data_IF_028195883106
#
_entry.id   IF_028195883106
#
_cell.length_a   1.000
_cell.length_b   1.000
_cell.length_c   1.000
_cell.angle_alpha   90.00
_cell.angle_beta   90.00
_cell.angle_gamma   90.00
#
_symmetry.space_group_name_H-M   'P 1'
#
loop_
_entity.id
_entity.type
_entity.pdbx_description
1 polymer ?
#
# COMPACT_ATOMS: atom_id res chain seq x y z
N UNK A 1 6.09 23.80 16.74
CA UNK A 1 6.77 23.33 17.50
C UNK A 1 5.56 24.12 18.65
N UNK A 2 4.84 22.94 19.17
CA UNK A 2 3.45 23.34 20.28
C UNK A 2 1.86 22.94 19.17
N UNK A 3 1.84 22.86 17.86
CA UNK A 3 1.03 21.99 16.90
C UNK A 3 -0.25 21.35 18.14
N UNK A 4 -1.47 21.18 17.80
CA UNK A 4 -2.29 20.41 18.16
C UNK A 4 -2.14 19.17 17.10
N UNK A 5 -1.47 18.07 17.39
CA UNK A 5 -1.44 17.27 15.79
C UNK A 5 -1.13 16.29 16.90
N UNK A 6 -1.77 14.53 16.31
CA UNK A 6 -1.95 13.86 17.11
C UNK A 6 -1.19 12.83 16.38
N UNK A 7 -0.92 11.05 17.28
CA UNK A 7 -0.37 9.86 16.68
C UNK A 7 -1.84 9.31 17.01
N UNK A 8 -2.42 8.74 16.11
CA UNK A 8 -2.98 7.65 16.31
C UNK A 8 -2.54 5.80 15.78
N UNK A 9 -2.64 5.20 17.27
CA UNK A 9 -2.38 3.48 16.71
C UNK A 9 -3.46 2.89 16.91
N UNK A 10 -3.82 2.25 16.45
CA UNK A 10 -4.85 0.94 16.51
C UNK A 10 -4.40 -0.24 17.28
N UNK A 11 -4.46 -1.35 17.61
CA UNK A 11 -5.12 -2.17 18.54
C UNK A 11 -3.73 -3.86 17.76
N UNK A 12 -3.69 -4.59 18.38
CA UNK A 12 -2.48 -5.79 18.29
C UNK A 12 -1.61 -5.28 17.23
N UNK A 13 -1.06 -4.42 17.20
CA UNK A 13 0.50 -3.69 16.78
C UNK A 13 1.70 -4.42 17.21
N UNK A 14 2.04 -5.33 16.40
CA UNK A 14 3.65 -5.11 16.82
C UNK A 14 4.82 -4.55 15.95
N UNK A 15 5.24 -3.93 16.86
CA UNK A 15 6.29 -2.97 16.51
C UNK A 15 7.86 -3.01 17.26
N UNK A 16 8.63 -3.30 16.10
CA UNK A 16 10.01 -3.79 16.94
C UNK A 16 11.46 -2.74 17.09
N UNK A 17 11.92 -2.68 17.61
CA UNK A 17 12.93 -1.93 17.62
C UNK A 17 13.43 -0.76 16.85
N UNK A 18 13.56 0.48 17.07
CA UNK A 18 13.87 1.37 16.62
C UNK A 18 13.21 2.15 15.44
N UNK A 19 12.18 1.81 15.69
CA UNK A 19 10.89 2.15 14.54
C UNK A 19 10.18 3.68 15.04
N UNK A 20 10.63 4.37 14.11
CA UNK A 20 10.01 5.72 13.88
C UNK A 20 8.37 6.30 13.92
N UNK A 21 7.95 6.76 13.97
CA UNK A 21 6.13 7.29 13.56
C UNK A 21 6.05 8.78 13.91
N UNK A 22 6.31 9.45 12.90
CA UNK A 22 6.13 10.88 13.61
C UNK A 22 4.56 11.17 13.52
N UNK A 23 3.71 12.10 14.18
CA UNK A 23 2.71 12.84 14.39
C UNK A 23 2.15 13.36 13.45
N UNK A 24 0.93 13.69 13.07
CA UNK A 24 0.54 14.82 11.82
C UNK A 24 0.57 16.04 11.80
N UNK A 25 0.64 16.89 10.76
CA UNK A 25 0.99 18.14 10.97
C UNK A 25 -0.33 19.09 10.90
N UNK A 26 -0.02 20.21 11.14
CA UNK A 26 -1.39 21.23 11.04
C UNK A 26 -2.38 21.82 9.03
N UNK A 27 -0.89 21.38 8.04
CA UNK A 27 -0.73 21.28 7.07
C UNK A 27 -1.72 20.22 6.12
N UNK A 28 -2.33 19.39 7.43
CA UNK A 28 -3.04 18.36 6.87
C UNK A 28 -4.25 18.21 7.64
N UNK A 29 -4.17 17.02 7.92
CA UNK A 29 -5.77 16.77 9.03
C UNK A 29 -4.83 16.44 10.34
N UNK A 30 -3.94 16.52 10.48
CA UNK A 30 -2.97 16.88 12.40
C UNK A 30 -3.01 15.13 12.43
N UNK A 31 -2.74 14.49 11.84
CA UNK A 31 -3.24 12.88 12.03
C UNK A 31 -2.22 12.20 11.45
N UNK A 32 -1.38 11.36 12.02
CA UNK A 32 -0.81 10.14 11.73
C UNK A 32 -1.65 9.04 12.02
N UNK A 33 -2.09 7.99 11.28
CA UNK A 33 -2.97 7.14 11.57
C UNK A 33 -2.44 5.39 11.61
N UNK A 34 -1.91 4.52 12.11
CA UNK A 34 -1.45 3.30 12.10
C UNK A 34 -3.28 2.41 12.22
N UNK A 35 -3.18 1.66 11.74
CA UNK A 35 -4.65 0.97 11.86
C UNK A 35 -4.07 -0.21 12.92
N UNK A 36 -4.89 -1.22 12.78
CA UNK A 36 -4.67 -2.41 14.02
C UNK A 36 -3.91 -3.56 13.00
N UNK A 37 -3.44 -4.35 13.65
CA UNK A 37 -2.87 -6.00 13.55
C UNK A 37 -1.83 -6.05 12.29
N UNK A 38 -0.60 -4.48 12.75
CA UNK A 38 0.23 -4.37 11.75
C UNK A 38 1.40 -4.83 12.56
N UNK A 39 2.72 -5.48 11.67
CA UNK A 39 3.85 -5.58 12.05
C UNK A 39 5.02 -4.78 11.17
N UNK A 40 5.32 -3.67 11.89
CA UNK A 40 6.19 -2.49 11.83
C UNK A 40 7.45 -3.64 12.28
N UNK A 41 8.35 -3.97 11.18
CA UNK A 41 9.57 -4.24 11.90
C UNK A 41 10.59 -3.36 12.00
N UNK A 42 11.99 -4.15 12.30
CA UNK A 42 13.21 -3.53 12.74
C UNK A 42 13.37 -2.19 11.83
N UNK A 43 13.61 -0.42 12.50
CA UNK A 43 14.21 0.56 11.95
C UNK A 43 12.98 0.70 10.91
N UNK A 44 11.92 0.53 11.15
CA UNK A 44 10.86 1.13 10.17
C UNK A 44 10.37 2.38 10.74
N UNK A 45 10.48 3.54 9.43
CA UNK A 45 10.32 4.68 9.47
C UNK A 45 8.89 4.97 8.54
N UNK A 46 7.94 5.86 10.24
CA UNK A 46 6.54 6.07 9.13
C UNK A 46 6.90 7.68 8.79
N UNK A 47 6.07 8.02 8.31
CA UNK A 47 6.25 10.06 8.02
C UNK A 47 5.41 10.62 8.48
N UNK A 48 5.15 11.89 8.89
CA UNK A 48 3.99 12.87 9.58
C UNK A 48 2.54 12.53 8.30
N UNK A 49 1.62 12.82 8.76
CA UNK A 49 0.29 12.71 8.10
C UNK A 49 -0.24 11.16 7.18
N UNK A 50 0.73 9.99 7.64
CA UNK A 50 0.17 9.06 6.78
C UNK A 50 -0.65 8.12 7.66
N UNK A 51 -1.44 7.66 6.45
CA UNK A 51 -2.37 6.39 6.98
C UNK A 51 -1.87 5.17 6.61
N UNK A 52 -1.74 4.35 7.83
CA UNK A 52 -1.60 2.88 7.49
C UNK A 52 -2.78 1.87 7.89
N UNK A 53 -3.31 1.41 6.83
CA UNK A 53 -4.78 0.69 7.19
C UNK A 53 -4.39 -0.73 8.38
N UNK A 54 -4.65 -1.75 7.78
CA UNK A 54 -4.83 -2.97 8.65
C UNK A 54 -4.20 -4.52 8.39
N UNK A 55 -3.73 -4.97 9.14
CA UNK A 55 -3.18 -6.16 8.67
C UNK A 55 -1.51 -5.78 7.84
N UNK A 56 -1.18 -5.08 7.87
CA UNK A 56 0.08 -4.23 6.82
C UNK A 56 1.20 -4.80 7.57
N UNK A 57 2.21 -5.67 6.52
CA UNK A 57 3.61 -6.12 6.90
C UNK A 57 4.68 -5.00 6.46
N UNK A 58 5.01 -3.83 7.37
CA UNK A 58 6.52 -3.17 7.00
C UNK A 58 7.73 -4.10 7.41
N UNK A 59 8.47 -4.57 6.44
CA UNK A 59 9.89 -5.21 6.57
C UNK A 59 10.32 -4.22 7.07
N UNK A 60 11.91 -4.65 8.10
CA UNK A 60 13.02 -4.11 7.96
C UNK A 60 13.40 -3.02 7.47
N UNK A 61 13.86 -1.86 7.88
CA UNK A 61 13.70 -0.59 7.36
C UNK A 61 13.20 0.52 6.40
N UNK A 62 11.79 -0.54 6.04
CA UNK A 62 10.73 0.12 5.20
C UNK A 62 10.46 1.38 5.39
N UNK A 63 10.66 2.51 4.88
CA UNK A 63 10.37 3.71 4.95
C UNK A 63 9.37 4.66 4.05
N UNK A 64 8.21 5.33 5.05
CA UNK A 64 7.35 5.72 4.36
C UNK A 64 7.46 7.50 4.39
N UNK A 65 7.82 7.91 3.37
CA UNK A 65 7.86 9.74 3.42
C UNK A 65 6.25 10.17 3.65
N UNK A 66 6.33 11.47 4.04
CA UNK A 66 4.85 11.95 4.43
C UNK A 66 3.78 11.68 3.49
N UNK A 67 2.33 12.17 4.01
CA UNK A 67 1.21 11.87 3.56
C UNK A 67 1.20 10.28 2.68
N UNK A 68 1.68 9.56 2.89
CA UNK A 68 1.61 8.41 2.18
C UNK A 68 0.42 7.67 3.01
N UNK A 69 -0.03 6.91 1.58
CA UNK A 69 -1.42 5.81 2.53
C UNK A 69 -1.20 4.82 2.02
N UNK A 70 -1.10 3.38 2.60
CA UNK A 70 -0.77 2.31 2.67
C UNK A 70 -2.25 1.11 3.28
N UNK A 71 -2.59 0.87 2.15
CA UNK A 71 -4.00 -0.25 1.96
C UNK A 71 -3.95 -1.29 3.16
N UNK A 72 -5.10 -1.76 3.57
CA UNK A 72 -4.61 -3.32 4.53
C UNK A 72 -3.97 -4.07 3.79
N UNK A 73 -3.43 -5.56 4.51
CA UNK A 73 -3.09 -6.06 3.98
C UNK A 73 -1.69 -6.13 2.65
N UNK A 74 -1.46 -4.72 2.90
CA UNK A 74 0.22 -4.56 1.69
C UNK A 74 1.15 -5.13 2.12
N UNK A 75 1.99 -5.38 1.75
CA UNK A 75 3.59 -5.81 2.49
C UNK A 75 4.84 -5.09 1.65
N UNK A 76 5.44 -4.28 2.20
CA UNK A 76 6.44 -3.31 2.06
C UNK A 76 7.78 -4.33 2.66
N UNK A 77 8.43 -4.90 1.66
CA UNK A 77 9.62 -5.69 1.99
C UNK A 77 10.42 -4.89 2.39
N UNK A 78 12.26 -5.39 2.72
CA UNK A 78 12.89 -4.72 3.72
C UNK A 78 13.83 -3.45 2.55
N UNK A 79 13.57 -2.74 3.38
CA UNK A 79 14.34 -1.37 2.43
C UNK A 79 13.25 -0.69 1.32
N UNK A 80 12.00 -1.23 1.52
CA UNK A 80 11.03 -0.26 0.61
C UNK A 80 11.04 1.61 0.58
N UNK A 81 10.89 2.21 -0.17
CA UNK A 81 11.35 3.55 0.54
C UNK A 81 9.38 3.77 -0.44
N UNK A 82 8.50 4.51 0.09
CA UNK A 82 7.72 4.98 -0.43
C UNK A 82 7.77 6.86 -0.40
N UNK A 83 7.83 7.80 -1.56
CA UNK A 83 7.91 8.65 -1.72
C UNK A 83 6.51 9.40 -1.30
N UNK A 84 7.05 10.71 -0.70
CA UNK A 84 5.25 11.72 -0.20
C UNK A 84 4.09 11.50 -1.08
N UNK A 85 3.40 11.62 -0.69
CA UNK A 85 1.71 11.49 -1.29
C UNK A 85 1.30 10.21 -2.14
N UNK A 86 2.14 9.29 -2.19
CA UNK A 86 2.00 8.24 -2.75
C UNK A 86 0.95 6.84 -2.02
N UNK A 87 -0.08 6.75 -3.05
CA UNK A 87 -0.92 5.56 -2.60
C UNK A 87 -0.26 3.90 -2.66
N UNK A 88 -0.56 3.10 -1.79
CA UNK A 88 0.18 1.68 -2.31
C UNK A 88 -0.98 1.29 -1.41
N UNK A 89 -2.33 0.63 -2.68
CA UNK A 89 -2.94 -0.32 -2.62
C UNK A 89 -2.97 -1.75 -1.89
N UNK A 90 -4.15 -2.09 -1.43
CA UNK A 90 -4.78 -2.69 -0.62
C UNK A 90 -4.00 -4.17 -1.13
N UNK A 91 -3.57 -5.17 0.16
CA UNK A 91 -2.96 -6.31 -0.70
C UNK A 91 -1.76 -6.26 -1.60
N UNK A 92 -1.12 -5.89 -2.20
CA UNK A 92 0.45 -5.32 -2.44
C UNK A 92 1.41 -6.26 -2.31
N UNK A 93 2.35 -6.40 -2.76
CA UNK A 93 3.20 -6.50 -2.64
C UNK A 93 4.56 -6.03 -3.17
N UNK A 94 5.18 -5.04 -2.66
CA UNK A 94 6.58 -4.24 -2.59
C UNK A 94 7.81 -4.97 -2.17
N UNK A 95 8.76 -5.11 -3.25
CA UNK A 95 9.60 -5.92 -3.62
C UNK A 95 10.62 -5.27 -2.53
N UNK A 96 11.74 -5.99 -2.23
CA UNK A 96 13.02 -5.18 -1.36
C UNK A 96 13.80 -4.45 -2.17
N UNK A 97 14.24 -3.26 -1.88
CA UNK A 97 15.20 -2.23 -2.04
C UNK A 97 14.15 -1.45 -3.05
N UNK A 98 12.89 -1.65 -3.33
CA UNK A 98 12.20 -1.06 -4.20
C UNK A 98 11.54 0.62 -3.89
N UNK A 99 12.05 1.29 -4.95
CA UNK A 99 11.40 2.94 -4.77
C UNK A 99 10.71 3.19 -5.20
N UNK A 100 9.44 3.56 -4.66
CA UNK A 100 8.19 4.21 -4.87
C UNK A 100 7.86 5.84 -5.39
N UNK A 101 7.48 5.59 -6.47
CA UNK A 101 7.47 7.10 -6.87
C UNK A 101 6.17 7.38 -7.13
N UNK A 102 4.94 6.02 -7.57
CA UNK A 102 3.93 6.70 -8.27
C UNK A 102 2.74 5.81 -7.56
N UNK A 103 1.95 5.87 -7.37
CA UNK A 103 0.74 4.88 -6.82
C UNK A 103 0.70 3.29 -7.27
N UNK A 104 0.43 2.99 -6.72
CA UNK A 104 0.52 1.33 -6.77
C UNK A 104 -0.93 0.65 -6.54
N UNK A 105 -1.64 -0.18 -7.40
CA UNK A 105 -3.08 -0.09 -7.31
C UNK A 105 -2.96 -1.41 -6.49
N UNK A 106 -4.35 -1.22 -5.95
CA UNK A 106 -4.37 -2.65 -5.01
C UNK A 106 -4.21 -4.09 -5.63
N UNK A 107 -3.71 -5.61 -5.11
CA UNK A 107 -3.60 -6.43 -5.89
C UNK A 107 -2.12 -6.73 -6.53
N UNK A 108 -1.34 -5.74 -6.57
CA UNK A 108 -0.13 -5.62 -7.51
C UNK A 108 0.94 -6.11 -6.91
N UNK A 109 1.91 -6.55 -7.02
CA UNK A 109 3.10 -6.51 -7.05
C UNK A 109 4.62 -5.27 -7.88
N UNK A 110 4.87 -4.76 -6.99
CA UNK A 110 5.97 -3.96 -7.66
C UNK A 110 7.43 -4.03 -7.28
N UNK A 111 8.40 -3.71 -8.40
CA UNK A 111 10.11 -4.44 -7.92
C UNK A 111 10.50 -3.04 -8.39
N UNK A 112 12.04 -2.88 -7.92
CA UNK A 112 12.58 -1.69 -8.85
C UNK A 112 13.49 -0.76 -8.00
N UNK A 113 13.72 -0.02 -8.89
CA UNK A 113 14.22 1.28 -8.36
C UNK A 113 14.55 2.49 -9.65
N UNK A 114 13.54 2.66 -10.29
CA UNK A 114 12.18 2.83 -10.12
C UNK A 114 11.40 2.34 -9.91
N UNK A 115 9.99 1.41 -8.94
CA UNK A 115 9.23 0.47 -9.15
C UNK A 115 8.43 0.31 -10.15
N UNK A 116 8.69 -1.16 -10.73
CA UNK A 116 7.49 -0.88 -11.57
C UNK A 116 6.39 -2.24 -11.07
N UNK A 117 4.90 -2.01 -11.46
CA UNK A 117 4.00 -2.92 -11.58
C UNK A 117 4.63 -4.15 -12.17
N UNK A 118 4.38 -5.51 -12.00
CA UNK A 118 5.15 -6.57 -12.69
C UNK A 118 4.03 -7.27 -12.45
N UNK A 119 2.99 -7.62 -11.82
CA UNK A 119 1.92 -8.65 -12.27
C UNK A 119 1.12 -8.52 -10.54
N UNK A 120 -0.06 -9.33 -10.47
CA UNK A 120 -0.57 -9.44 -9.21
C UNK A 120 -0.05 -10.00 -8.35
N UNK A 121 -0.55 -10.16 -6.86
CA UNK A 121 0.13 -10.40 -5.91
C UNK A 121 -0.88 -12.05 -5.91
N UNK A 122 -0.74 -12.95 -6.57
CA UNK A 122 -1.34 -14.28 -6.31
C UNK A 122 -1.11 -15.33 -4.98
N UNK A 123 0.33 -14.87 -4.63
CA UNK A 123 0.23 -16.17 -3.95
C UNK A 123 -0.35 -15.84 -2.19
N UNK A 124 -0.36 -14.15 -2.48
CA UNK A 124 -1.02 -13.31 -0.92
C UNK A 124 -2.16 -13.56 -1.52
N UNK A 125 -2.89 -13.48 -1.94
CA UNK A 125 -4.45 -13.55 -2.58
C UNK A 125 -4.32 -14.82 -2.11
N UNK A 126 -3.95 -15.89 -2.58
CA UNK A 126 -4.54 -17.34 -2.08
C UNK A 126 -4.44 -17.68 -0.80
N UNK A 127 -3.64 -17.24 0.23
CA UNK A 127 -3.08 -17.16 1.34
C UNK A 127 -4.45 -16.42 2.38
N UNK A 128 -4.80 -15.91 1.48
CA UNK A 128 -5.99 -14.88 2.33
C UNK A 128 -7.35 -15.43 1.97
N UNK A 129 -7.20 -16.25 1.13
CA UNK A 129 -8.55 -17.26 0.92
C UNK A 129 -9.44 -16.46 0.04
N UNK A 130 -8.83 -15.24 -1.16
CA UNK A 130 -9.18 -15.34 -2.41
C UNK A 130 -9.81 -16.30 -3.32
N UNK A 131 -10.92 -16.49 -3.79
CA UNK A 131 -11.48 -17.59 -4.95
C UNK A 131 -10.51 -17.41 -5.77
N UNK A 132 -10.49 -18.28 -7.26
CA UNK A 132 -9.84 -18.39 -8.14
C UNK A 132 -10.59 -17.30 -9.05
N UNK A 133 -11.83 -17.11 -8.90
CA UNK A 133 -12.67 -16.34 -10.10
C UNK A 133 -12.19 -14.73 -9.75
N UNK A 134 -11.84 -14.42 -8.31
CA UNK A 134 -11.54 -12.93 -7.75
C UNK A 134 -9.77 -13.03 -8.24
N UNK A 135 -9.19 -13.99 -7.86
CA UNK A 135 -7.91 -13.83 -8.56
C UNK A 135 -8.02 -13.50 -10.22
N UNK A 136 -8.62 -14.34 -10.43
CA UNK A 136 -8.74 -13.80 -12.44
C UNK A 136 -9.24 -12.64 -12.46
N UNK A 137 -9.92 -12.36 -11.51
CA UNK A 137 -11.07 -10.96 -12.09
C UNK A 137 -9.83 -9.74 -11.95
N UNK A 138 -8.78 -9.71 -10.80
CA UNK A 138 -7.97 -8.83 -10.43
C UNK A 138 -7.12 -9.17 -11.49
N UNK A 139 -6.85 -10.17 -12.14
CA UNK A 139 -5.66 -10.19 -12.98
C UNK A 139 -6.22 -9.74 -13.92
N UNK A 140 -7.34 -9.40 -14.57
CA UNK A 140 -8.06 -9.22 -15.98
C UNK A 140 -7.70 -7.43 -15.92
N UNK A 141 -8.06 -6.88 -14.38
CA UNK A 141 -7.89 -5.44 -14.23
C UNK A 141 -6.71 -5.15 -14.83
N UNK A 142 -5.97 -5.69 -13.55
CA UNK A 142 -4.22 -5.52 -14.16
C UNK A 142 -3.29 -5.66 -15.33
N UNK A 143 -4.20 -6.07 -16.51
CA UNK A 143 -3.89 -6.57 -17.15
C UNK A 143 -4.39 -4.96 -18.35
N UNK A 144 -5.80 -5.03 -18.31
CA UNK A 144 -6.33 -3.72 -18.75
C UNK A 144 -5.57 -2.56 -18.51
N UNK A 145 -4.88 -2.08 -17.01
CA UNK A 145 -3.82 -1.09 -16.82
C UNK A 145 -2.67 -1.06 -17.47
N UNK A 146 -2.63 -2.13 -17.36
CA UNK A 146 -0.66 -2.34 -17.98
C UNK A 146 -0.21 -3.46 -18.83
N UNK A 147 -0.79 -3.90 -19.82
CA UNK A 147 -0.33 -4.95 -20.67
C UNK A 147 -1.61 -4.71 -22.10
N UNK A 148 -2.71 -4.09 -22.05
CA UNK A 148 -3.27 -3.95 -23.25
C UNK A 148 -2.69 -2.37 -24.02
N UNK A 149 -2.12 -1.59 -23.63
CA UNK A 149 -1.98 -0.38 -24.45
C UNK A 149 -2.61 0.63 -24.33
N UNK A 150 -3.80 0.59 -23.01
CA UNK A 150 -5.24 1.53 -24.10
C UNK A 150 -4.49 2.71 -22.92
N UNK A 151 -5.18 3.91 -23.08
CA UNK A 151 -4.96 5.21 -22.19
C UNK A 151 -5.55 4.86 -21.20
N UNK A 152 -5.40 5.70 -20.36
CA UNK A 152 -5.65 5.53 -18.76
C UNK A 152 -6.95 5.58 -18.28
N UNK A 153 -7.95 6.44 -18.56
CA UNK A 153 -8.84 6.52 -18.51
C UNK A 153 -9.48 5.28 -19.71
N UNK A 154 -9.21 5.04 -20.38
CA UNK A 154 -10.05 3.75 -21.37
C UNK A 154 -9.93 2.83 -20.62
N UNK A 155 -8.12 2.42 -20.09
CA UNK A 155 -8.33 1.35 -18.74
C UNK A 155 -9.14 1.50 -17.27
N UNK A 156 -9.45 2.24 -17.01
CA UNK A 156 -10.82 2.77 -15.88
C UNK A 156 -11.80 2.31 -16.59
N UNK A 157 -12.46 2.83 -17.38
CA UNK A 157 -13.75 2.18 -18.08
C UNK A 157 -13.78 1.29 -18.20
N UNK A 158 -12.97 0.14 -18.79
CA UNK A 158 -12.77 -1.28 -19.34
C UNK A 158 -12.96 -2.22 -17.93
N UNK A 159 -11.76 -1.49 -16.74
CA UNK A 159 -11.97 -1.93 -15.06
C UNK A 159 -13.40 -2.44 -14.84
N UNK A 160 -13.98 -0.48 -15.19
CA UNK A 160 -14.94 -0.63 -14.62
C UNK A 160 -16.49 -1.81 -15.33
N UNK A 161 -15.94 -1.84 -16.17
CA UNK A 161 -16.93 -2.70 -17.44
C UNK A 161 -17.16 -4.03 -16.63
N UNK A 162 -15.70 -4.38 -15.90
CA UNK A 162 -15.97 -5.44 -15.08
C UNK A 162 -17.12 -6.41 -14.48
N UNK A 163 -17.82 -5.22 -13.56
CA UNK A 163 -18.52 -5.32 -12.96
C UNK A 163 -18.29 -4.75 -11.02
N UNK A 164 -19.41 -5.18 -10.45
CA UNK A 164 -19.33 -4.27 -9.10
C UNK A 164 -18.90 -5.17 -8.25
N UNK A 165 -17.68 -5.50 -8.66
CA UNK A 165 -17.41 -6.82 -7.28
C UNK A 165 -16.59 -6.16 -6.58
N UNK A 166 -16.15 -6.16 -5.63
CA UNK A 166 -15.66 -5.77 -4.21
C UNK A 166 -13.99 -5.71 -4.94
N UNK A 167 -13.63 -6.86 -5.55
CA UNK A 167 -12.30 -6.32 -6.39
C UNK A 167 -11.95 -5.51 -7.04
N UNK A 168 -12.88 -4.91 -7.72
CA UNK A 168 -13.00 -3.80 -9.01
C UNK A 168 -12.99 -2.67 -7.87
N UNK A 169 -13.41 -2.25 -7.18
CA UNK A 169 -13.68 -1.16 -6.22
C UNK A 169 -12.62 -0.85 -5.51
N UNK A 170 -11.36 -1.88 -5.79
CA UNK A 170 -9.83 -1.40 -4.99
C UNK A 170 -9.07 -1.31 -5.89
N UNK A 171 -9.16 -1.43 -7.39
CA UNK A 171 -8.58 -1.20 -8.29
C UNK A 171 -8.74 0.80 -8.63
#
# INVERSE_FOLDING_TARGET
QGEDTRLVIGDNNVIREGVTIHRGTIQDKGETIIGSDNLLMAYVHVGHDCRVGNHTILVNNASLAGHVLVGDWAILSGYALVHQFVHVGAHCFVGPGAFIYHDIPAFVTAFGSPAEPRTINREGLKRRGFSSAQISLANRAYKLLYRRGLAFDEALLEIAALGNDAIIGLF
#
